data_IF_194202235607
#
_entry.id   IF_194202235607
#
_cell.length_a   1.000
_cell.length_b   1.000
_cell.length_c   1.000
_cell.angle_alpha   90.00
_cell.angle_beta   90.00
_cell.angle_gamma   90.00
#
_symmetry.space_group_name_H-M   'P 1'
#
loop_
_entity.id
_entity.type
_entity.pdbx_description
1 polymer ?
#
# COMPACT_ATOMS: atom_id res chain seq x y z
N UNK A 1 38.87 -78.70 -50.14
CA UNK A 1 38.35 -77.85 -49.30
C UNK A 1 38.50 -77.08 -48.12
N UNK A 2 39.10 -75.66 -47.88
CA UNK A 2 39.13 -75.03 -49.10
C UNK A 2 40.05 -74.03 -48.53
N UNK A 3 40.31 -72.90 -49.60
CA UNK A 3 42.14 -71.98 -49.10
C UNK A 3 41.25 -70.65 -48.14
N UNK A 4 42.27 -69.78 -47.61
CA UNK A 4 41.90 -69.25 -46.42
C UNK A 4 42.48 -69.13 -45.01
N UNK A 5 43.66 -69.27 -45.17
CA UNK A 5 44.25 -67.89 -43.96
C UNK A 5 45.66 -67.83 -44.15
N UNK A 6 46.01 -66.84 -45.42
CA UNK A 6 46.83 -66.16 -45.44
C UNK A 6 46.61 -64.84 -44.90
N UNK A 7 48.05 -64.59 -43.85
CA UNK A 7 47.90 -63.25 -43.27
C UNK A 7 47.55 -61.94 -44.35
N UNK A 8 47.08 -61.01 -43.64
CA UNK A 8 46.50 -60.32 -44.80
C UNK A 8 47.55 -59.01 -45.30
N UNK A 9 47.36 -59.15 -46.34
CA UNK A 9 48.23 -58.64 -47.39
C UNK A 9 48.40 -56.90 -46.95
N UNK A 10 49.57 -56.17 -47.65
CA UNK A 10 50.00 -55.11 -46.78
C UNK A 10 48.38 -53.98 -47.78
N UNK A 11 48.20 -54.66 -48.07
CA UNK A 11 46.80 -53.64 -49.25
C UNK A 11 46.15 -53.90 -48.89
N UNK A 12 45.28 -55.08 -48.32
CA UNK A 12 44.05 -55.13 -47.78
C UNK A 12 43.96 -54.84 -46.09
N UNK A 13 45.19 -54.18 -45.53
CA UNK A 13 45.12 -53.40 -44.49
C UNK A 13 45.29 -51.57 -44.95
N UNK A 14 45.71 -51.56 -45.65
CA UNK A 14 45.51 -49.99 -45.97
C UNK A 14 43.86 -50.02 -46.85
N UNK A 15 43.36 -50.95 -47.20
CA UNK A 15 41.84 -50.88 -47.45
C UNK A 15 41.21 -50.73 -46.50
N UNK A 16 40.90 -51.55 -45.53
CA UNK A 16 40.54 -51.45 -43.92
C UNK A 16 40.45 -50.59 -43.47
N UNK A 17 41.58 -49.65 -43.48
CA UNK A 17 42.39 -48.75 -42.54
C UNK A 17 41.30 -47.20 -43.39
N UNK A 18 41.35 -47.33 -44.73
CA UNK A 18 40.51 -46.24 -45.27
C UNK A 18 39.34 -46.52 -45.34
N UNK A 19 38.50 -47.44 -44.92
CA UNK A 19 37.09 -47.58 -44.85
C UNK A 19 37.02 -47.54 -43.38
N UNK A 20 37.91 -47.77 -42.53
CA UNK A 20 37.59 -47.69 -41.07
C UNK A 20 37.67 -45.68 -40.82
N UNK A 21 38.55 -44.80 -41.88
CA UNK A 21 38.66 -43.32 -41.60
C UNK A 21 37.56 -42.82 -41.96
N UNK A 22 36.88 -43.38 -43.34
CA UNK A 22 36.00 -43.22 -43.76
C UNK A 22 34.44 -43.12 -42.98
N UNK A 23 34.46 -44.46 -42.37
CA UNK A 23 33.06 -44.40 -41.84
C UNK A 23 33.05 -43.88 -40.12
N UNK A 24 34.51 -43.35 -40.25
CA UNK A 24 34.36 -42.44 -38.30
C UNK A 24 33.71 -41.45 -39.06
N UNK A 25 34.46 -40.74 -39.95
CA UNK A 25 34.35 -39.09 -40.72
C UNK A 25 33.08 -39.17 -40.80
N UNK A 26 32.30 -40.19 -41.36
CA UNK A 26 30.85 -39.90 -42.16
C UNK A 26 30.00 -39.93 -40.61
N UNK A 27 30.35 -40.57 -39.34
CA UNK A 27 29.81 -40.92 -38.31
C UNK A 27 29.87 -39.48 -37.72
N UNK A 28 30.87 -39.47 -37.40
CA UNK A 28 31.32 -37.71 -36.99
C UNK A 28 30.34 -36.57 -37.60
N UNK A 29 30.24 -36.79 -39.04
CA UNK A 29 30.14 -35.71 -39.75
C UNK A 29 28.41 -35.34 -39.45
N UNK A 30 28.27 -37.10 -39.51
CA UNK A 30 26.30 -36.98 -39.35
C UNK A 30 25.89 -36.68 -37.68
N UNK A 31 26.80 -37.12 -36.97
CA UNK A 31 26.71 -36.49 -35.22
C UNK A 31 26.71 -35.03 -35.09
N UNK A 32 27.89 -34.39 -35.61
CA UNK A 32 28.31 -32.81 -35.56
C UNK A 32 26.56 -32.39 -36.40
N UNK A 33 26.31 -32.52 -37.51
CA UNK A 33 25.19 -32.59 -37.98
C UNK A 33 23.58 -32.56 -37.05
N UNK A 34 23.32 -33.44 -36.24
CA UNK A 34 22.12 -33.55 -35.40
C UNK A 34 22.79 -32.99 -34.46
N UNK A 35 23.35 -32.51 -33.68
CA UNK A 35 24.08 -32.08 -32.64
C UNK A 35 23.74 -30.54 -32.85
N UNK A 36 24.39 -30.16 -33.99
CA UNK A 36 24.22 -28.79 -34.77
C UNK A 36 22.80 -28.76 -34.58
N UNK A 37 21.72 -29.25 -35.42
CA UNK A 37 20.27 -29.08 -35.54
C UNK A 37 19.75 -28.84 -34.05
N UNK A 38 20.13 -29.68 -33.27
CA UNK A 38 19.21 -29.59 -31.94
C UNK A 38 19.49 -28.12 -31.28
N UNK A 39 20.68 -28.27 -30.93
CA UNK A 39 21.24 -26.85 -30.56
C UNK A 39 20.88 -25.36 -31.04
N UNK A 40 20.16 -25.51 -32.54
CA UNK A 40 19.59 -24.55 -33.19
C UNK A 40 17.93 -24.27 -32.65
N UNK A 41 17.50 -26.18 -32.60
CA UNK A 41 16.42 -25.88 -31.94
C UNK A 41 16.43 -24.67 -30.82
N UNK A 42 17.28 -25.82 -30.21
CA UNK A 42 17.04 -25.55 -28.69
C UNK A 42 17.24 -23.84 -28.56
N UNK A 43 18.10 -23.02 -29.36
CA UNK A 43 18.32 -21.58 -29.40
C UNK A 43 16.65 -20.70 -29.57
N UNK A 44 15.99 -21.59 -30.68
CA UNK A 44 15.18 -20.65 -31.02
C UNK A 44 13.66 -21.08 -29.93
N UNK A 45 13.90 -22.05 -29.42
CA UNK A 45 12.94 -22.26 -28.45
C UNK A 45 13.40 -21.20 -27.37
N UNK A 46 14.80 -21.03 -27.05
CA UNK A 46 14.89 -19.92 -25.88
C UNK A 46 14.79 -18.95 -26.10
N UNK A 47 15.06 -18.43 -27.46
CA UNK A 47 15.29 -17.27 -28.22
C UNK A 47 13.53 -16.59 -27.83
N UNK A 48 12.93 -17.35 -28.50
CA UNK A 48 10.98 -17.85 -28.09
C UNK A 48 10.71 -16.71 -26.61
N UNK A 49 11.21 -18.28 -25.71
CA UNK A 49 10.75 -17.96 -24.25
C UNK A 49 11.37 -16.40 -23.76
N UNK A 50 12.27 -16.06 -24.01
CA UNK A 50 12.86 -14.74 -23.83
C UNK A 50 12.15 -13.82 -24.22
N UNK A 51 11.59 -13.49 -25.94
CA UNK A 51 11.21 -12.56 -26.22
C UNK A 51 9.29 -12.13 -25.49
N UNK A 52 8.77 -13.69 -25.03
CA UNK A 52 7.57 -13.91 -24.19
C UNK A 52 8.15 -13.13 -23.06
N UNK A 53 8.75 -13.19 -22.67
CA UNK A 53 9.23 -13.00 -20.83
C UNK A 53 9.30 -11.52 -21.09
N UNK A 54 10.23 -11.04 -21.92
CA UNK A 54 10.42 -9.00 -21.85
C UNK A 54 8.94 -8.67 -22.58
N UNK A 55 7.79 -9.74 -23.71
CA UNK A 55 6.47 -8.72 -23.66
C UNK A 55 6.18 -8.92 -22.15
N UNK A 56 5.54 -9.82 -21.13
CA UNK A 56 5.16 -9.48 -19.81
C UNK A 56 5.71 -8.71 -19.39
N UNK A 57 7.07 -8.54 -19.18
CA UNK A 57 7.89 -7.73 -18.46
C UNK A 57 7.36 -5.99 -18.83
N UNK A 58 7.28 -5.87 -20.06
CA UNK A 58 6.09 -4.71 -20.33
C UNK A 58 5.30 -4.29 -19.56
N UNK A 59 4.12 -5.49 -20.39
CA UNK A 59 2.84 -5.64 -19.64
C UNK A 59 2.67 -5.02 -18.33
N UNK A 60 3.90 -6.01 -17.47
CA UNK A 60 3.85 -5.61 -15.95
C UNK A 60 3.89 -4.66 -15.56
N UNK A 61 5.20 -4.06 -16.19
CA UNK A 61 6.00 -2.47 -16.00
C UNK A 61 4.58 -1.34 -16.01
N UNK A 62 3.74 -1.42 -17.00
CA UNK A 62 2.65 -0.48 -17.72
C UNK A 62 1.52 -0.71 -16.35
N UNK A 63 1.05 -2.06 -16.33
CA UNK A 63 0.05 -2.09 -15.35
C UNK A 63 0.60 -1.62 -13.85
N UNK A 64 1.53 -1.66 -13.09
CA UNK A 64 2.62 -1.37 -12.48
C UNK A 64 2.04 0.34 -12.25
N UNK A 65 3.02 1.04 -13.41
CA UNK A 65 3.44 2.32 -13.26
C UNK A 65 1.39 3.12 -12.82
N UNK A 66 0.48 2.41 -13.86
CA UNK A 66 -0.81 2.45 -13.75
C UNK A 66 -1.33 2.80 -12.03
N UNK A 67 -1.06 1.84 -11.65
CA UNK A 67 -1.32 1.12 -10.06
C UNK A 67 -0.61 2.42 -8.93
N UNK A 68 0.62 2.50 -9.54
CA UNK A 68 1.32 3.85 -9.01
C UNK A 68 1.09 5.07 -8.84
N UNK A 69 0.34 5.41 -9.83
CA UNK A 69 -0.35 6.62 -10.27
C UNK A 69 -1.37 6.47 -9.41
N UNK A 70 -2.68 5.61 -9.49
CA UNK A 70 -3.96 5.55 -8.84
C UNK A 70 -3.86 6.02 -7.50
N UNK A 71 -2.42 5.02 -6.49
CA UNK A 71 -2.04 5.07 -5.51
C UNK A 71 -1.99 6.72 -5.10
N UNK A 72 -0.68 7.25 -5.78
CA UNK A 72 -0.83 8.44 -5.70
C UNK A 72 -1.84 9.71 -5.85
N UNK A 73 -3.22 9.42 -6.80
CA UNK A 73 -4.37 10.24 -6.87
C UNK A 73 -4.84 9.91 -5.40
N UNK A 74 -5.31 8.49 -5.41
CA UNK A 74 -5.97 8.26 -3.59
C UNK A 74 -5.52 8.62 -2.85
N UNK A 75 -4.23 8.88 -2.54
CA UNK A 75 -3.44 9.69 -1.23
C UNK A 75 -3.66 10.89 -1.48
N UNK A 76 -3.78 11.44 -2.42
CA UNK A 76 -3.78 13.21 -2.41
C UNK A 76 -5.16 13.42 -2.19
N UNK A 77 -6.66 12.27 -2.65
CA UNK A 77 -7.80 12.20 -2.26
C UNK A 77 -8.21 12.46 -0.85
N UNK A 78 -7.50 11.23 -0.33
CA UNK A 78 -7.40 11.02 1.03
C UNK A 78 -6.93 12.54 1.86
N UNK A 79 -6.09 12.72 1.87
CA UNK A 79 -5.54 13.97 2.24
C UNK A 79 -6.39 15.17 2.72
N UNK A 80 -6.73 15.52 1.23
CA UNK A 80 -7.89 16.82 0.70
C UNK A 80 -9.42 16.10 1.69
N UNK A 81 -9.49 15.47 1.63
CA UNK A 81 -11.05 14.79 2.32
C UNK A 81 -10.42 15.03 4.14
N UNK A 82 -9.11 14.66 4.39
CA UNK A 82 -8.57 14.87 5.82
C UNK A 82 -8.90 16.41 6.03
N UNK A 83 -8.31 17.37 5.38
CA UNK A 83 -8.23 18.38 5.52
C UNK A 83 -9.69 19.33 5.23
N UNK A 84 -10.45 19.10 4.88
CA UNK A 84 -12.09 19.33 4.82
C UNK A 84 -12.88 19.01 6.09
N UNK A 85 -12.80 17.41 6.31
CA UNK A 85 -12.74 17.25 7.76
C UNK A 85 -12.71 17.60 9.17
N UNK A 86 -11.24 17.73 8.85
CA UNK A 86 -11.07 19.07 10.13
C UNK A 86 -11.09 20.22 10.38
N UNK A 87 -11.90 20.93 8.88
CA UNK A 87 -12.01 22.41 9.04
C UNK A 87 -13.56 22.15 8.94
N UNK A 88 -14.59 21.31 8.57
CA UNK A 88 -15.80 20.79 9.03
C UNK A 88 -15.67 20.74 10.32
N UNK A 89 -15.45 20.16 11.10
CA UNK A 89 -15.44 19.77 13.01
C UNK A 89 -14.71 21.15 13.58
N UNK A 90 -13.62 21.87 13.37
CA UNK A 90 -13.51 23.11 13.52
C UNK A 90 -14.90 24.01 13.89
N UNK A 91 -15.51 24.54 12.18
CA UNK A 91 -16.47 24.95 12.62
C UNK A 91 -17.96 24.63 13.35
N UNK A 92 -17.99 23.24 12.92
CA UNK A 92 -19.11 22.66 13.61
C UNK A 92 -19.08 23.20 15.17
N UNK A 93 -17.69 22.44 15.67
CA UNK A 93 -17.24 22.99 17.45
C UNK A 93 -16.70 24.96 17.65
N UNK A 94 -17.09 25.25 16.51
CA UNK A 94 -16.53 26.89 17.00
C UNK A 94 -17.66 27.53 17.67
N UNK A 95 -18.55 26.89 18.56
CA UNK A 95 -19.41 27.38 19.54
C UNK A 95 -19.60 26.80 20.81
N UNK A 96 -18.13 25.55 20.44
CA UNK A 96 -18.16 24.76 21.85
C UNK A 96 -16.88 25.32 22.76
N UNK A 97 -17.58 25.22 24.19
CA UNK A 97 -16.88 25.66 25.09
C UNK A 97 -16.14 24.65 26.22
N UNK A 98 -15.23 24.21 26.56
CA UNK A 98 -14.88 22.69 27.65
C UNK A 98 -14.30 23.88 28.79
N UNK A 99 -15.29 23.73 29.74
CA UNK A 99 -14.53 24.13 31.12
C UNK A 99 -14.32 22.88 32.01
N UNK A 100 -13.15 23.18 32.77
CA UNK A 100 -12.61 22.48 33.49
C UNK A 100 -13.03 22.91 35.11
N UNK A 101 -12.99 21.59 35.99
CA UNK A 101 -13.21 22.04 37.34
C UNK A 101 -14.57 22.65 37.79
N UNK A 102 -15.73 22.37 36.96
CA UNK A 102 -17.04 22.47 37.76
C UNK A 102 -17.23 21.42 38.42
N UNK A 103 -17.59 21.98 39.99
CA UNK A 103 -17.87 20.54 40.93
C UNK A 103 -18.99 19.62 40.71
N UNK A 104 -18.74 18.20 40.81
CA UNK A 104 -19.32 17.15 40.77
C UNK A 104 -21.21 16.86 41.25
N UNK A 105 -20.98 18.05 42.24
CA UNK A 105 -22.18 18.56 42.70
C UNK A 105 -23.42 19.04 41.98
N UNK A 106 -22.91 19.98 41.02
CA UNK A 106 -23.81 20.61 39.85
C UNK A 106 -24.13 19.38 38.67
N UNK A 107 -25.78 18.88 38.81
CA UNK A 107 -26.07 17.80 38.16
C UNK A 107 -26.23 18.38 36.86
N UNK A 108 -26.39 17.50 35.69
CA UNK A 108 -26.23 18.03 34.33
C UNK A 108 -27.84 18.63 34.04
N UNK A 109 -28.86 18.42 34.61
CA UNK A 109 -30.01 19.79 34.35
C UNK A 109 -30.06 21.12 34.73
N UNK A 110 -28.96 21.07 35.83
CA UNK A 110 -28.59 22.90 36.64
C UNK A 110 -27.39 23.16 35.63
N UNK A 111 -26.16 22.54 34.82
CA UNK A 111 -25.24 22.66 34.16
C UNK A 111 -25.80 24.20 33.29
N UNK A 112 -26.87 24.39 32.73
CA UNK A 112 -26.67 25.68 31.55
C UNK A 112 -27.30 26.64 33.04
N UNK A 113 -27.82 26.48 33.65
CA UNK A 113 -28.24 28.26 34.45
C UNK A 113 -26.90 28.21 35.59
N UNK A 114 -25.85 27.09 35.79
CA UNK A 114 -25.05 27.40 37.12
C UNK A 114 -24.21 28.26 36.05
N UNK A 115 -24.01 28.08 34.93
CA UNK A 115 -22.86 28.12 33.44
C UNK A 115 -23.03 29.50 33.36
N UNK A 116 -24.63 29.75 33.26
CA UNK A 116 -24.60 31.22 33.22
C UNK A 116 -24.65 32.33 33.91
N UNK A 117 -24.94 31.98 35.21
CA UNK A 117 -24.21 32.47 36.33
C UNK A 117 -23.07 33.03 36.49
N UNK A 118 -21.87 31.50 36.08
CA UNK A 118 -20.49 31.92 35.79
C UNK A 118 -19.62 32.72 35.00
N UNK A 119 -20.76 32.89 34.09
CA UNK A 119 -20.22 33.75 32.82
C UNK A 119 -20.63 35.08 33.30
N UNK A 120 -21.78 35.01 33.85
CA UNK A 120 -22.00 37.20 34.30
C UNK A 120 -21.20 37.19 35.57
N UNK A 121 -20.46 35.98 36.27
CA UNK A 121 -19.90 36.52 37.17
C UNK A 121 -18.53 36.84 36.55
N UNK A 122 -18.02 36.09 35.68
CA UNK A 122 -16.59 36.29 34.80
C UNK A 122 -16.75 37.53 33.75
N UNK A 123 -17.66 37.95 33.47
CA UNK A 123 -18.05 38.82 32.61
C UNK A 123 -19.21 39.72 32.91
N UNK A 124 -19.34 40.50 33.55
CA UNK A 124 -20.37 41.74 33.97
C UNK A 124 -21.13 42.33 32.59
N UNK A 125 -20.20 43.06 31.72
CA UNK A 125 -20.64 43.69 30.86
C UNK A 125 -21.00 42.96 29.69
N UNK A 126 -21.03 41.67 29.70
CA UNK A 126 -21.83 40.90 28.91
C UNK A 126 -23.43 40.80 29.37
N UNK A 127 -23.74 41.30 28.03
CA UNK A 127 -25.26 41.59 28.04
C UNK A 127 -25.90 39.71 28.05
N UNK A 128 -27.03 39.48 28.97
CA UNK A 128 -27.52 38.19 29.73
C UNK A 128 -28.08 37.94 28.43
N UNK A 129 -28.78 38.89 27.47
CA UNK A 129 -29.66 38.27 26.01
C UNK A 129 -28.54 37.74 25.34
N UNK A 130 -27.31 38.09 25.62
CA UNK A 130 -26.48 37.66 24.23
C UNK A 130 -25.85 35.73 24.92
N UNK A 131 -26.12 35.82 25.55
CA UNK A 131 -25.65 34.78 26.01
C UNK A 131 -26.47 33.12 26.63
N UNK A 132 -26.55 32.78 25.40
CA UNK A 132 -27.90 31.88 25.10
C UNK A 132 -27.02 30.32 24.75
N UNK A 133 -27.40 29.60 25.61
CA UNK A 133 -26.84 28.32 26.23
C UNK A 133 -27.70 27.32 25.03
N UNK A 134 -27.27 26.64 24.16
CA UNK A 134 -27.92 25.44 23.52
C UNK A 134 -28.15 23.92 24.32
N UNK A 135 -26.73 23.88 24.50
CA UNK A 135 -26.83 22.72 25.49
C UNK A 135 -25.77 22.36 26.57
N UNK A 136 -25.68 21.58 27.59
CA UNK A 136 -24.47 21.97 28.44
C UNK A 136 -24.52 20.37 29.10
N UNK A 137 -23.52 19.68 28.96
CA UNK A 137 -23.01 18.24 29.31
C UNK A 137 -22.11 17.84 29.80
N UNK A 138 -21.53 17.32 30.48
CA UNK A 138 -20.22 16.50 31.39
C UNK A 138 -19.75 15.04 30.14
N UNK A 139 -18.45 15.32 29.98
CA UNK A 139 -17.50 14.63 29.27
C UNK A 139 -17.54 13.10 29.88
N UNK A 140 -17.39 11.92 29.22
CA UNK A 140 -16.71 11.23 29.78
C UNK A 140 -15.54 11.10 30.60
N UNK A 141 -15.10 10.67 31.78
CA UNK A 141 -14.00 10.95 32.16
C UNK A 141 -12.60 10.21 31.67
N UNK A 142 -11.60 10.45 31.21
CA UNK A 142 -10.25 9.73 30.43
C UNK A 142 -10.26 9.16 31.31
N UNK A 143 -9.60 7.80 30.52
CA UNK A 143 -9.30 6.79 31.22
C UNK A 143 -7.90 7.18 32.62
N UNK A 144 -7.04 8.06 31.90
CA UNK A 144 -5.80 8.17 32.61
C UNK A 144 -5.97 9.47 33.82
N UNK A 145 -7.04 10.02 34.09
CA UNK A 145 -7.45 10.62 34.82
C UNK A 145 -7.85 9.98 35.84
N UNK A 146 -7.65 10.65 37.64
CA UNK A 146 -7.42 10.26 38.66
C UNK A 146 -9.38 9.96 39.15
N UNK A 147 -10.21 9.54 40.03
CA UNK A 147 -11.72 9.39 39.92
C UNK A 147 -12.57 10.22 40.51
N UNK A 148 -10.77 10.75 41.34
CA UNK A 148 -11.35 12.04 42.32
C UNK A 148 -11.64 13.22 41.44
N UNK A 149 -11.32 13.73 39.84
CA UNK A 149 -11.30 14.99 39.53
C UNK A 149 -12.82 15.49 38.45
N UNK A 150 -12.44 16.13 38.87
CA UNK A 150 -14.28 16.72 38.41
C UNK A 150 -13.84 16.73 36.11
N UNK A 151 -15.45 16.19 36.10
CA UNK A 151 -15.34 15.78 34.94
C UNK A 151 -15.99 16.93 34.39
N UNK A 152 -15.19 17.19 32.92
CA UNK A 152 -15.13 18.38 31.79
C UNK A 152 -16.28 18.45 31.47
N UNK A 153 -16.84 19.99 31.62
CA UNK A 153 -18.43 20.49 30.47
C UNK A 153 -17.88 20.43 29.49
N UNK A 154 -18.53 20.18 28.54
CA UNK A 154 -18.65 21.28 26.93
C UNK A 154 -20.48 21.94 26.93
N UNK A 155 -19.74 22.96 26.58
CA UNK A 155 -21.22 24.10 26.48
C UNK A 155 -21.34 24.71 24.98
N UNK A 156 -22.29 24.63 24.77
CA UNK A 156 -22.60 24.79 23.17
C UNK A 156 -23.31 26.54 23.23
N UNK A 157 -22.76 27.64 23.26
CA UNK A 157 -23.60 29.12 23.02
C UNK A 157 -23.73 28.92 21.38
N UNK A 158 -25.01 29.47 21.86
CA UNK A 158 -25.98 29.91 20.20
C UNK A 158 -24.88 30.66 19.36
N UNK A 159 -24.83 31.71 19.79
CA UNK A 159 -24.07 32.69 18.98
C UNK A 159 -22.62 32.58 18.86
N UNK A 160 -21.74 32.30 18.12
CA UNK A 160 -20.50 32.12 18.15
C UNK A 160 -19.85 33.80 18.24
N UNK A 161 -20.32 34.94 18.34
CA UNK A 161 -19.20 35.96 18.55
C UNK A 161 -19.56 36.60 20.41
N UNK A 162 -20.37 35.82 20.54
CA UNK A 162 -21.01 35.79 22.13
C UNK A 162 -19.49 34.90 22.86
N UNK A 163 -19.41 34.06 22.23
CA UNK A 163 -18.31 32.85 22.53
C UNK A 163 -16.76 33.56 22.17
N UNK A 164 -16.47 34.35 21.22
CA UNK A 164 -15.41 35.15 20.75
C UNK A 164 -14.95 36.38 22.32
#
# INVERSE_FOLDING_TARGET
>A
TGPEDSPPTTQQLKKMLSELTDTIQKNMATQIQTLTADLRKEIIEVSQRTAQIEKRMDDFAEAHNGLADKLHELDTVLHDHAVKMADMEDRSRRNNLRIRGIPESVLNPALPDYLLDLFQALSPETHPDQLIIDRAHRLRRPKHLPNSTARDVIVRVHFYHAKE
#
